data_IF_198854673426
#
_entry.id   IF_198854673426
#
_cell.length_a   1.000
_cell.length_b   1.000
_cell.length_c   1.000
_cell.angle_alpha   90.00
_cell.angle_beta   90.00
_cell.angle_gamma   90.00
#
_symmetry.space_group_name_H-M   'P 1'
#
loop_
_entity.id
_entity.type
_entity.pdbx_description
1 polymer ?
#
# COMPACT_ATOMS: atom_id res chain seq x y z
N UNK A 1 -14.24 -16.61 27.05
CA UNK A 1 -14.95 -14.98 26.57
C UNK A 1 -14.74 -15.30 25.11
N UNK A 2 -14.55 -16.15 24.28
CA UNK A 2 -13.12 -15.41 23.03
C UNK A 2 -14.12 -14.70 22.05
N UNK A 3 -14.19 -13.38 22.06
CA UNK A 3 -14.43 -12.61 20.71
C UNK A 3 -14.28 -13.11 19.34
N UNK A 4 -15.06 -13.83 18.80
CA UNK A 4 -15.04 -14.21 17.00
C UNK A 4 -14.77 -12.90 16.51
N UNK A 5 -13.60 -12.49 16.08
CA UNK A 5 -13.68 -11.33 15.32
C UNK A 5 -13.84 -11.99 14.07
N UNK A 6 -14.96 -11.56 13.46
CA UNK A 6 -15.47 -11.52 12.37
C UNK A 6 -14.23 -10.78 11.15
N UNK A 7 -13.81 -11.27 10.19
CA UNK A 7 -12.97 -10.62 8.96
C UNK A 7 -14.43 -10.02 8.51
N UNK A 8 -13.96 -8.38 8.55
CA UNK A 8 -14.69 -7.78 7.58
C UNK A 8 -14.28 -7.27 5.87
N UNK A 9 -14.95 -8.20 5.06
CA UNK A 9 -14.31 -8.13 3.76
C UNK A 9 -14.87 -6.53 3.50
N UNK A 10 -13.96 -6.36 2.50
CA UNK A 10 -14.58 -4.58 1.60
C UNK A 10 -14.94 -5.11 0.31
N UNK A 11 -16.46 -4.84 0.01
CA UNK A 11 -17.03 -5.45 -0.72
C UNK A 11 -17.13 -3.77 -1.44
N UNK A 12 -16.32 -3.88 -2.80
CA UNK A 12 -16.34 -3.01 -4.01
C UNK A 12 -16.39 -3.83 -5.71
N UNK A 13 -16.59 -3.14 -6.88
CA UNK A 13 -17.34 -3.71 -7.70
C UNK A 13 -16.13 -5.05 -8.86
N UNK A 14 -14.70 -4.37 -8.07
CA UNK A 14 -13.69 -5.33 -9.18
C UNK A 14 -12.16 -5.36 -8.15
N UNK A 15 -12.92 -6.11 -7.02
CA UNK A 15 -11.52 -6.37 -5.92
C UNK A 15 -10.96 -7.91 -6.74
N UNK A 16 -9.40 -7.58 -7.70
CA UNK A 16 -8.81 -8.73 -8.30
C UNK A 16 -7.44 -8.72 -7.76
N UNK A 17 -7.51 -8.27 -6.55
CA UNK A 17 -6.67 -8.81 -5.65
C UNK A 17 -7.03 -10.20 -4.14
N UNK A 18 -6.63 -11.01 -3.67
CA UNK A 18 -7.10 -11.91 -3.03
C UNK A 18 -7.37 -10.91 -1.44
N UNK A 19 -8.58 -10.43 -1.37
CA UNK A 19 -8.66 -9.88 -0.41
C UNK A 19 -9.48 -10.66 0.63
N UNK A 20 -8.40 -11.25 1.54
CA UNK A 20 -8.91 -11.95 2.58
C UNK A 20 -8.17 -11.62 3.88
N UNK A 21 -7.63 -10.58 3.35
CA UNK A 21 -6.86 -10.10 4.55
C UNK A 21 -7.27 -8.23 4.96
N UNK A 22 -7.32 -8.85 6.24
CA UNK A 22 -8.70 -7.55 6.93
C UNK A 22 -7.24 -5.97 6.93
N UNK A 23 -7.78 -5.33 6.75
CA UNK A 23 -7.41 -3.28 6.36
C UNK A 23 -5.92 -3.38 8.00
N UNK A 24 -7.17 -3.58 9.01
CA UNK A 24 -6.73 -3.31 9.72
C UNK A 24 -5.41 -4.44 10.34
N UNK A 25 -4.90 -5.44 9.64
CA UNK A 25 -4.08 -6.51 10.13
C UNK A 25 -2.88 -5.77 8.76
N UNK A 26 -2.95 -5.57 7.53
CA UNK A 26 -2.70 -5.01 6.62
C UNK A 26 -1.94 -3.24 7.13
N UNK A 27 -2.55 -2.92 7.80
CA UNK A 27 -2.10 -1.61 8.25
C UNK A 27 -0.98 -1.67 9.63
N UNK A 28 -1.21 -2.71 10.33
CA UNK A 28 -0.63 -3.20 11.35
C UNK A 28 0.75 -3.51 10.89
N UNK A 29 1.14 -4.42 9.76
CA UNK A 29 2.12 -5.02 9.23
C UNK A 29 2.99 -3.58 8.64
N UNK A 30 2.34 -2.58 7.92
CA UNK A 30 2.72 -1.88 6.97
C UNK A 30 3.11 -0.54 8.24
N UNK A 31 2.24 -0.55 9.51
CA UNK A 31 3.23 0.52 10.59
C UNK A 31 4.21 -0.23 11.63
N UNK A 32 3.98 -1.57 11.69
CA UNK A 32 5.37 -2.12 12.56
C UNK A 32 6.48 -2.50 11.51
N UNK A 33 6.80 -2.96 10.50
CA UNK A 33 7.29 -3.67 9.50
C UNK A 33 7.57 -3.36 8.38
N UNK A 34 6.82 -2.33 7.48
CA UNK A 34 6.97 -2.07 6.70
C UNK A 34 6.61 -2.76 5.37
N UNK A 35 6.53 -3.10 4.12
CA UNK A 35 5.95 -3.82 3.12
C UNK A 35 6.90 -3.30 1.75
N UNK A 36 7.68 -4.22 0.84
CA UNK A 36 8.55 -3.69 0.30
C UNK A 36 7.46 -4.26 -1.52
N UNK A 37 7.24 -3.27 -2.23
CA UNK A 37 6.50 -3.68 -3.52
C UNK A 37 7.57 -3.71 -4.67
N UNK A 38 7.35 -5.22 -5.30
CA UNK A 38 8.38 -5.13 -6.71
C UNK A 38 7.27 -5.32 -7.81
N UNK A 39 7.44 -4.18 -9.15
CA UNK A 39 6.81 -4.41 -10.20
C UNK A 39 7.45 -4.01 -11.24
N UNK A 40 6.53 -3.78 -12.51
CA UNK A 40 6.75 -2.80 -13.50
C UNK A 40 6.12 -1.62 -13.93
N UNK A 41 5.76 -0.75 -14.37
CA UNK A 41 5.24 0.46 -15.04
C UNK A 41 5.84 0.45 -15.96
N UNK A 42 4.66 1.04 -17.15
CA UNK A 42 4.86 1.21 -18.36
C UNK A 42 3.74 2.29 -18.50
N UNK A 43 4.42 3.54 -18.88
CA UNK A 43 4.07 4.88 -19.07
C UNK A 43 3.92 4.81 -20.50
N UNK A 44 2.45 4.66 -21.08
CA UNK A 44 2.27 5.07 -22.67
C UNK A 44 1.03 6.26 -23.05
N UNK A 45 1.52 6.58 -24.04
CA UNK A 45 0.39 7.99 -24.74
C UNK A 45 -0.04 7.31 -25.67
N UNK A 46 -1.48 7.45 -25.83
CA UNK A 46 -2.25 6.90 -27.29
C UNK A 46 -1.80 5.21 -27.53
N UNK A 47 -2.07 4.59 -26.62
CA UNK A 47 -1.91 3.01 -26.69
C UNK A 47 -0.25 2.67 -27.13
N UNK A 48 0.72 4.04 -27.07
CA UNK A 48 2.01 3.68 -27.44
C UNK A 48 2.88 3.42 -25.84
N UNK A 49 3.39 2.48 -25.92
CA UNK A 49 4.12 2.87 -24.86
C UNK A 49 6.08 3.16 -24.74
N UNK A 50 6.33 4.34 -24.01
CA UNK A 50 7.07 5.05 -23.72
C UNK A 50 8.27 5.06 -23.22
N UNK A 51 8.05 4.42 -21.85
CA UNK A 51 8.77 4.44 -20.88
C UNK A 51 8.55 3.04 -19.84
N UNK A 52 9.39 2.05 -19.53
CA UNK A 52 9.32 1.23 -18.63
C UNK A 52 9.96 1.27 -17.45
N UNK A 53 9.06 1.47 -16.28
CA UNK A 53 10.01 1.42 -14.90
C UNK A 53 9.67 0.24 -14.59
N UNK A 54 11.09 -0.10 -13.55
CA UNK A 54 10.92 -1.56 -12.59
C UNK A 54 11.41 -1.07 -11.40
N UNK A 55 10.20 -0.97 -10.33
CA UNK A 55 9.88 -0.08 -9.37
C UNK A 55 10.12 -1.28 -7.86
N UNK A 56 11.15 -0.99 -6.65
CA UNK A 56 11.68 -1.70 -5.72
C UNK A 56 10.64 -0.88 -4.98
N UNK A 57 9.70 -0.12 -4.31
CA UNK A 57 9.25 0.70 -3.26
C UNK A 57 9.26 0.16 -1.99
N UNK A 58 9.32 0.98 -1.23
CA UNK A 58 9.37 0.45 0.74
C UNK A 58 7.94 1.61 0.70
N UNK A 59 6.71 0.73 1.17
CA UNK A 59 5.89 1.06 1.69
C UNK A 59 5.98 1.26 3.16
N UNK A 60 5.77 2.53 4.21
CA UNK A 60 6.37 2.36 5.64
C UNK A 60 5.71 3.09 5.91
N UNK A 61 5.14 3.58 7.53
CA UNK A 61 4.44 4.63 8.46
C UNK A 61 5.88 5.96 8.21
N UNK A 62 4.67 6.83 7.96
CA UNK A 62 5.33 7.98 8.24
C UNK A 62 5.80 8.32 9.64
N UNK A 63 6.44 9.20 10.27
CA UNK A 63 7.08 8.74 11.39
C UNK A 63 8.19 10.03 11.93
N UNK A 64 8.79 10.46 13.09
CA UNK A 64 9.64 11.66 13.23
C UNK A 64 11.14 10.99 12.80
N UNK A 65 11.17 9.60 12.52
CA UNK A 65 12.38 8.76 12.20
C UNK A 65 12.29 8.42 10.83
N UNK A 66 11.23 8.65 10.49
CA UNK A 66 10.74 8.28 8.37
C UNK A 66 10.16 9.58 7.91
N UNK A 67 10.46 10.72 8.10
CA UNK A 67 9.66 11.89 8.01
C UNK A 67 8.95 12.07 6.39
N UNK A 68 7.83 12.34 6.00
CA UNK A 68 7.72 12.55 4.28
C UNK A 68 8.80 13.21 3.88
N UNK A 69 8.47 13.49 2.20
CA UNK A 69 9.46 13.37 1.95
C UNK A 69 9.10 15.09 0.95
N UNK A 70 7.84 15.22 1.42
CA UNK A 70 7.53 16.59 0.72
C UNK A 70 7.48 17.30 2.19
N UNK A 71 7.83 19.09 1.60
CA UNK A 71 8.09 19.63 2.98
C UNK A 71 6.87 20.15 3.60
N UNK A 72 5.62 19.89 3.21
CA UNK A 72 4.05 20.68 3.68
C UNK A 72 3.73 19.22 4.32
N UNK A 73 4.58 18.33 5.20
CA UNK A 73 3.77 17.30 6.28
C UNK A 73 4.24 18.05 7.24
N UNK A 74 2.89 19.09 7.76
CA UNK A 74 3.39 19.40 9.19
C UNK A 74 3.48 18.73 9.65
N UNK A 75 3.91 18.78 11.62
CA UNK A 75 4.24 18.22 12.75
C UNK A 75 2.67 17.24 12.93
N UNK A 76 3.47 15.99 12.58
CA UNK A 76 2.67 14.92 13.19
C UNK A 76 2.39 14.99 14.87
#
# INVERSE_FOLDING_TARGET
MQGTRNPVAWQGPEATAPIGVPLVDLLDRVLGTGVVISGDLVIAIADVPLVRLSLHALLASVSERVPAPWADSGPL
#
